data_IF_898544583615
#
_entry.id   IF_898544583615
#
_cell.length_a   1.000
_cell.length_b   1.000
_cell.length_c   1.000
_cell.angle_alpha   90.00
_cell.angle_beta   90.00
_cell.angle_gamma   90.00
#
_symmetry.space_group_name_H-M   'P 1'
#
loop_
_entity.id
_entity.type
_entity.pdbx_description
1 polymer ?
#
# COMPACT_ATOMS: atom_id res chain seq x y z
N UNK A 1 -3.81 -7.83 11.31
CA UNK A 1 -3.68 -6.99 10.45
C UNK A 1 -3.91 -6.21 8.82
N UNK A 2 -4.52 -5.40 8.68
CA UNK A 2 -4.74 -4.94 7.59
C UNK A 2 -4.04 -3.97 7.01
N UNK A 3 -3.18 -4.08 6.07
CA UNK A 3 -2.25 -3.18 4.84
C UNK A 3 -3.79 -2.01 3.89
N UNK A 4 -2.95 -0.85 4.01
CA UNK A 4 -3.05 0.00 2.81
C UNK A 4 -3.63 -0.10 1.29
N UNK A 5 -3.96 -0.01 0.62
CA UNK A 5 -4.00 -0.13 -0.67
C UNK A 5 -3.20 0.37 -1.15
N UNK A 6 -2.04 0.47 -1.92
CA UNK A 6 -1.02 0.97 -2.86
C UNK A 6 -1.47 1.93 -4.06
N UNK A 7 -0.28 2.88 -3.85
CA UNK A 7 -0.80 3.79 -5.09
C UNK A 7 -0.69 2.56 -6.38
N UNK A 8 -0.91 3.35 -7.30
CA UNK A 8 -0.86 2.87 -9.13
C UNK A 8 -0.25 4.18 -9.55
N UNK A 9 0.72 4.04 -10.00
CA UNK A 9 1.47 4.94 -11.45
C UNK A 9 0.76 5.72 -12.04
N UNK A 10 1.30 6.68 -12.35
CA UNK A 10 0.74 8.06 -13.16
C UNK A 10 0.02 7.25 -14.54
N UNK A 11 0.51 6.16 -14.93
CA UNK A 11 0.25 6.28 -16.68
C UNK A 11 -0.93 5.15 -16.28
N UNK A 12 -0.68 4.21 -15.46
CA UNK A 12 -2.14 3.71 -14.75
C UNK A 12 -3.23 4.30 -14.78
N UNK A 13 -2.84 4.92 -13.81
CA UNK A 13 -4.35 6.09 -13.86
C UNK A 13 -4.80 7.05 -14.66
N UNK A 14 -3.75 7.62 -15.63
CA UNK A 14 -3.97 8.00 -16.83
C UNK A 14 -5.37 7.22 -17.74
N UNK A 15 -4.90 5.63 -17.50
CA UNK A 15 -5.63 4.48 -18.77
C UNK A 15 -6.85 4.31 -17.61
N UNK A 16 -6.43 4.15 -16.59
CA UNK A 16 -8.06 4.04 -15.27
C UNK A 16 -8.22 4.90 -14.09
N UNK A 17 -8.66 6.01 -14.78
CA UNK A 17 -9.19 7.18 -13.67
C UNK A 17 -9.83 6.33 -12.23
N UNK A 18 -10.51 5.18 -12.20
CA UNK A 18 -10.88 4.84 -11.08
C UNK A 18 -9.79 4.50 -9.97
N UNK A 19 -8.54 4.06 -10.57
CA UNK A 19 -7.18 4.14 -9.79
C UNK A 19 -7.25 5.08 -8.86
N UNK A 20 -7.32 6.67 -9.41
CA UNK A 20 -7.26 7.92 -8.88
C UNK A 20 -6.85 7.93 -7.28
N UNK A 21 -6.17 8.60 -6.92
CA UNK A 21 -5.96 8.83 -5.77
C UNK A 21 -7.31 9.18 -4.40
N UNK A 22 -8.05 9.94 -4.60
CA UNK A 22 -8.90 10.03 -3.80
C UNK A 22 -10.00 9.38 -3.81
N UNK A 23 -10.23 8.29 -4.50
CA UNK A 23 -10.62 6.86 -4.38
C UNK A 23 -10.07 5.50 -3.36
N UNK A 24 -8.72 6.03 -3.86
CA UNK A 24 -7.82 4.69 -2.96
C UNK A 24 -8.06 5.61 -1.46
N UNK A 25 -7.98 6.88 -1.30
CA UNK A 25 -7.84 7.25 0.23
C UNK A 25 -8.97 6.89 1.09
N UNK A 26 -10.33 7.12 0.11
CA UNK A 26 -11.60 6.83 0.87
C UNK A 26 -11.53 5.23 0.99
N UNK A 27 -10.88 4.29 -0.17
CA UNK A 27 -10.66 3.09 0.31
C UNK A 27 -10.11 2.90 1.16
N UNK A 28 -8.56 3.25 1.72
CA UNK A 28 -7.92 2.81 2.77
C UNK A 28 -8.15 3.25 3.89
N UNK A 29 -9.38 4.63 4.20
CA UNK A 29 -9.96 5.13 5.05
C UNK A 29 -11.04 4.07 5.55
N UNK A 30 -11.74 3.53 4.67
CA UNK A 30 -13.05 2.14 5.19
C UNK A 30 -11.88 1.39 6.25
N UNK A 31 -10.74 0.79 5.37
CA UNK A 31 -9.93 -0.23 5.60
C UNK A 31 -9.36 0.18 6.95
N UNK A 32 -9.03 1.35 7.32
CA UNK A 32 -8.44 2.01 8.39
C UNK A 32 -9.46 1.87 9.91
N UNK A 33 -10.87 2.16 9.42
CA UNK A 33 -12.12 2.29 10.46
C UNK A 33 -12.64 0.89 10.32
N UNK A 34 -12.36 -0.63 9.46
CA UNK A 34 -12.60 -1.82 9.97
C UNK A 34 -11.36 -2.40 10.26
N UNK A 35 -10.39 -1.94 10.87
CA UNK A 35 -8.94 -2.37 11.54
C UNK A 35 -9.34 -2.12 13.11
N UNK A 36 -9.95 -0.40 13.28
CA UNK A 36 -10.43 -0.26 14.77
C UNK A 36 -11.44 -0.69 15.08
N UNK A 37 -12.71 -1.03 14.44
CA UNK A 37 -14.13 -1.82 15.05
C UNK A 37 -13.15 -3.27 15.17
N UNK A 38 -12.74 -3.91 14.62
CA UNK A 38 -12.30 -5.29 14.81
C UNK A 38 -10.74 -5.35 15.64
N UNK A 39 -10.64 -4.43 16.30
CA UNK A 39 -9.34 -4.48 16.95
C UNK A 39 -7.99 -4.79 16.85
N UNK A 40 -7.68 -4.75 15.14
CA UNK A 40 -6.91 -4.81 14.32
C UNK A 40 -5.94 -4.23 14.61
N UNK A 41 -4.48 -4.72 13.75
CA UNK A 41 -3.76 -3.13 13.30
C UNK A 41 -4.00 -2.96 12.01
N UNK A 42 -3.94 -1.60 11.35
CA UNK A 42 -3.68 -0.86 10.50
C UNK A 42 -2.78 -0.49 10.05
N UNK A 43 -1.64 -0.60 8.90
CA UNK A 43 -0.43 -0.79 8.38
C UNK A 43 -0.53 0.55 7.20
N UNK A 44 0.12 1.24 6.88
CA UNK A 44 0.12 1.93 5.66
C UNK A 44 1.13 1.49 5.09
N UNK A 45 1.36 0.68 4.07
CA UNK A 45 2.35 0.80 3.33
C UNK A 45 2.66 1.25 2.45
N UNK A 46 2.14 2.32 1.90
CA UNK A 46 2.39 3.08 0.57
C UNK A 46 3.77 3.47 0.54
N UNK A 47 4.64 4.09 1.75
CA UNK A 47 5.55 4.34 1.30
C UNK A 47 7.14 3.27 1.18
N UNK A 48 6.83 2.01 1.15
CA UNK A 48 7.48 1.45 0.83
C UNK A 48 7.40 1.24 -0.77
N UNK A 49 6.50 1.45 -1.43
CA UNK A 49 6.73 1.71 -3.10
C UNK A 49 7.13 2.63 -3.50
N UNK A 50 8.07 2.37 -4.76
CA UNK A 50 8.98 3.31 -5.78
C UNK A 50 8.67 3.67 -7.27
N UNK A 51 8.50 4.22 -8.25
CA UNK A 51 7.89 4.06 -9.70
C UNK A 51 8.97 3.30 -9.98
N UNK A 52 9.79 2.65 -9.47
CA UNK A 52 10.95 1.61 -10.16
C UNK A 52 10.38 0.05 -9.53
N UNK A 53 9.45 0.03 -8.62
CA UNK A 53 9.43 -1.29 -8.32
C UNK A 53 8.20 -1.61 -8.71
N UNK A 54 7.04 -0.69 -9.54
CA UNK A 54 6.11 -1.33 -10.64
C UNK A 54 6.46 -2.24 -11.61
N UNK A 55 5.77 -3.27 -11.94
CA UNK A 55 5.17 -3.92 -13.18
C UNK A 55 5.17 -3.01 -14.34
N UNK A 56 5.28 -2.92 -15.31
CA UNK A 56 5.05 -2.10 -16.94
C UNK A 56 3.45 -2.10 -16.90
N UNK A 57 2.48 -1.98 -16.03
CA UNK A 57 1.06 -2.15 -15.95
C UNK A 57 0.81 -1.16 -14.85
N UNK A 58 2.09 -0.85 -14.37
CA UNK A 58 1.55 0.66 -13.59
C UNK A 58 0.93 0.11 -12.16
N UNK A 59 0.24 -1.24 -11.63
CA UNK A 59 -0.73 -1.40 -10.70
C UNK A 59 0.41 -2.50 -9.63
N UNK A 60 0.75 -3.37 -10.33
CA UNK A 60 1.39 -4.78 -9.45
C UNK A 60 2.77 -4.22 -9.26
N UNK A 61 3.70 -4.78 -8.22
CA UNK A 61 4.63 -4.61 -7.85
C UNK A 61 5.59 -5.58 -8.33
N UNK A 62 6.93 -5.35 -8.73
CA UNK A 62 7.90 -6.44 -8.41
C UNK A 62 8.34 -7.26 -7.64
N UNK A 63 8.98 -8.73 -7.72
CA UNK A 63 9.23 -9.10 -7.00
C UNK A 63 10.01 -8.34 -5.44
N UNK A 64 11.34 -7.48 -6.01
CA UNK A 64 11.77 -6.60 -4.56
C UNK A 64 11.02 -6.10 -3.38
N UNK A 65 9.88 -5.56 -4.17
CA UNK A 65 9.10 -4.99 -3.21
C UNK A 65 8.59 -6.08 -2.13
N UNK A 66 8.69 -7.11 -1.88
CA UNK A 66 8.32 -7.96 -0.69
C UNK A 66 9.64 -7.49 0.15
N UNK A 67 10.47 -7.87 -0.41
CA UNK A 67 11.70 -7.68 0.07
C UNK A 67 11.75 -6.75 0.68
N UNK A 68 11.50 -5.46 0.69
CA UNK A 68 11.58 -4.23 1.07
C UNK A 68 10.44 -4.06 2.02
N UNK A 69 9.03 -4.67 1.76
CA UNK A 69 8.22 -4.57 2.96
C UNK A 69 8.25 -5.61 3.71
N UNK A 70 9.13 -6.23 3.60
CA UNK A 70 9.35 -7.31 4.61
C UNK A 70 10.42 -6.39 5.92
N UNK A 71 11.70 -6.11 5.17
CA UNK A 71 12.39 -5.30 6.07
C UNK A 71 11.68 -3.96 6.81
N UNK A 72 10.63 -3.56 6.10
CA UNK A 72 9.99 -2.11 6.51
C UNK A 72 8.80 -2.79 7.76
N UNK A 73 8.30 -3.98 7.81
CA UNK A 73 7.65 -4.92 8.57
C UNK A 73 8.60 -4.99 10.18
N UNK A 74 9.76 -5.75 10.02
CA UNK A 74 10.67 -5.71 10.57
C UNK A 74 10.88 -4.87 11.57
N UNK A 75 11.08 -3.46 11.06
CA UNK A 75 11.94 -2.55 11.51
C UNK A 75 10.63 -1.63 12.33
N UNK A 76 9.69 -1.34 11.72
CA UNK A 76 8.11 -0.92 12.43
C UNK A 76 7.99 -1.63 13.56
N UNK A 77 7.45 -3.03 13.41
CA UNK A 77 6.80 -3.84 14.59
C UNK A 77 8.26 -4.63 15.15
N UNK A 78 9.01 -5.21 15.09
CA UNK A 78 9.69 -6.32 15.71
C UNK A 78 11.00 -5.44 16.34
N UNK A 79 11.44 -4.55 15.39
CA UNK A 79 12.81 -3.98 16.16
C UNK A 79 12.57 -2.87 17.00
N UNK A 80 11.22 -2.14 16.81
CA UNK A 80 10.89 -0.65 17.33
C UNK A 80 10.24 -0.93 18.88
N UNK A 81 9.76 -2.61 19.35
CA UNK A 81 9.09 -2.99 20.02
C UNK A 81 10.31 -2.92 21.75
#
# INVERSE_FOLDING_TARGET
MLLSILPSNAKAIQKQPALAKTRREAFNKGIQTLADESNAIYMDISSVVTEELYEPDGIHVKPQFYTDFFNFIKREFIEKR
#
